data_IF_173050624628
#
_entry.id   IF_173050624628
#
_cell.length_a   1.000
_cell.length_b   1.000
_cell.length_c   1.000
_cell.angle_alpha   90.00
_cell.angle_beta   90.00
_cell.angle_gamma   90.00
#
_symmetry.space_group_name_H-M   'P 1'
#
loop_
_entity.id
_entity.type
_entity.pdbx_description
1 polymer ?
#
# COMPACT_ATOMS: atom_id res chain seq x y z
N UNK A 1 -10.57 13.01 11.94
CA UNK A 1 -11.12 11.87 11.40
C UNK A 1 -9.67 10.51 11.19
N UNK A 2 -10.07 9.37 10.94
CA UNK A 2 -8.70 8.27 11.03
C UNK A 2 -9.05 7.62 9.82
N UNK A 3 -7.10 7.92 9.43
CA UNK A 3 -6.87 7.05 8.17
C UNK A 3 -5.96 5.85 8.33
N UNK A 4 -6.09 5.00 7.09
CA UNK A 4 -5.09 3.80 7.43
C UNK A 4 -4.51 4.24 6.12
N UNK A 5 -3.32 3.58 6.39
CA UNK A 5 -1.92 3.72 5.72
C UNK A 5 -1.53 3.17 5.19
N UNK A 6 -1.64 2.84 3.90
CA UNK A 6 -0.39 1.18 3.61
C UNK A 6 0.20 1.47 2.68
N UNK A 7 0.66 0.39 1.51
CA UNK A 7 1.52 0.87 0.67
C UNK A 7 0.59 -0.22 -0.60
N UNK A 8 0.60 0.73 -2.10
CA UNK A 8 0.52 0.27 -3.21
C UNK A 8 1.70 -0.69 -4.50
N UNK A 9 1.44 -1.06 -4.66
CA UNK A 9 1.84 -1.50 -6.19
C UNK A 9 1.61 -1.35 -7.49
N UNK A 10 2.65 -1.12 -8.49
CA UNK A 10 2.33 -0.89 -9.57
C UNK A 10 1.70 -2.16 -10.38
N UNK A 11 0.64 -2.08 -11.31
CA UNK A 11 1.04 -3.56 -11.83
C UNK A 11 0.71 -2.75 -13.50
N UNK A 12 1.77 -3.23 -14.07
CA UNK A 12 2.20 -3.37 -15.43
C UNK A 12 1.06 -3.91 -16.30
N UNK A 13 0.79 -5.29 -16.00
CA UNK A 13 -0.82 -5.49 -17.07
C UNK A 13 -1.54 -4.97 -16.76
N UNK A 14 -2.20 -4.57 -15.44
CA UNK A 14 -3.43 -4.29 -15.67
C UNK A 14 -3.27 -2.23 -15.94
N UNK A 15 -2.30 -1.51 -15.77
CA UNK A 15 -1.85 -0.39 -15.97
C UNK A 15 -2.65 0.59 -14.34
N UNK A 16 -2.81 -0.21 -13.03
CA UNK A 16 -2.77 0.59 -12.28
C UNK A 16 -2.12 0.35 -10.76
N UNK A 17 -2.33 1.02 -9.91
CA UNK A 17 -1.88 1.06 -8.34
C UNK A 17 -3.07 -0.33 -8.26
N UNK A 18 -2.05 -1.36 -7.40
CA UNK A 18 -3.08 -2.62 -6.09
C UNK A 18 -2.03 -2.32 -5.03
N UNK A 19 -3.44 -2.22 -4.04
CA UNK A 19 -3.11 -2.11 -2.53
C UNK A 19 -2.64 -3.80 -1.91
N UNK A 20 -1.23 -3.16 -1.51
CA UNK A 20 -0.05 -4.53 -1.27
C UNK A 20 -0.66 -4.89 0.17
N UNK A 21 -0.29 -3.62 0.59
CA UNK A 21 -0.44 -3.61 2.17
C UNK A 21 -1.07 -2.74 3.13
N UNK A 22 -2.10 -2.59 3.84
CA UNK A 22 -3.26 -1.67 4.36
C UNK A 22 -3.35 -1.24 5.72
N UNK A 23 -2.52 -1.75 6.45
CA UNK A 23 -2.72 -1.97 8.10
C UNK A 23 -1.55 -0.99 8.50
N UNK A 24 -0.80 -0.23 7.95
CA UNK A 24 0.36 0.71 8.68
C UNK A 24 -0.18 1.73 9.53
N UNK A 25 0.44 1.72 10.81
CA UNK A 25 -0.25 2.90 11.89
C UNK A 25 0.21 4.30 11.25
N UNK A 26 1.52 4.23 10.35
CA UNK A 26 1.80 5.88 10.24
C UNK A 26 2.60 5.81 8.83
N UNK A 27 3.02 6.89 8.93
CA UNK A 27 3.72 6.77 7.30
C UNK A 27 5.14 6.21 7.29
N UNK A 28 5.93 6.47 8.61
CA UNK A 28 7.02 5.84 9.35
C UNK A 28 7.25 4.26 8.98
N UNK A 29 5.93 3.78 9.68
CA UNK A 29 5.60 2.66 8.98
C UNK A 29 5.75 2.41 7.44
N UNK A 30 5.07 3.22 7.02
CA UNK A 30 5.10 2.86 5.29
C UNK A 30 6.53 2.49 4.86
N UNK A 31 6.91 3.53 5.13
CA UNK A 31 8.71 4.05 4.18
C UNK A 31 9.44 2.86 4.92
N UNK A 32 9.00 1.84 6.08
CA UNK A 32 9.96 1.02 6.37
C UNK A 32 9.22 -0.54 5.97
N UNK A 33 8.10 -0.62 5.80
CA UNK A 33 7.34 -1.60 4.54
C UNK A 33 8.03 -1.19 3.27
N UNK A 34 7.56 -0.30 2.63
CA UNK A 34 8.28 -0.14 1.65
C UNK A 34 9.73 -0.63 1.41
N UNK A 35 10.64 -0.08 2.06
CA UNK A 35 12.35 -0.46 1.76
C UNK A 35 11.95 -1.77 1.86
N UNK A 36 11.39 -2.71 2.73
CA UNK A 36 11.42 -4.14 2.59
C UNK A 36 11.19 -4.69 1.70
N UNK A 37 9.52 -4.37 0.95
CA UNK A 37 9.10 -4.85 -0.31
C UNK A 37 10.21 -4.52 -1.82
N UNK A 38 10.79 -3.37 -1.53
CA UNK A 38 12.06 -3.30 -2.56
C UNK A 38 13.26 -4.00 -2.44
N UNK A 39 13.83 -4.07 -1.38
CA UNK A 39 14.37 -5.06 -1.11
C UNK A 39 14.16 -6.55 -2.04
N UNK A 40 13.03 -7.40 -1.78
CA UNK A 40 12.41 -8.25 -1.82
C UNK A 40 11.88 -8.50 -3.28
N UNK A 41 11.27 -7.30 -3.86
CA UNK A 41 10.92 -7.17 -5.48
C UNK A 41 11.68 -5.94 -6.12
N UNK A 42 12.63 -5.95 -6.17
CA UNK A 42 13.53 -4.65 -6.66
C UNK A 42 12.84 -4.20 -8.08
N UNK A 43 12.37 -5.16 -8.78
CA UNK A 43 12.29 -4.54 -10.00
C UNK A 43 10.50 -4.14 -10.07
N UNK A 44 9.92 -4.31 -8.96
CA UNK A 44 8.62 -3.59 -8.59
C UNK A 44 8.91 -2.21 -7.90
N UNK A 45 7.75 -1.55 -8.79
CA UNK A 45 7.26 0.13 -8.13
C UNK A 45 6.37 0.09 -6.98
N UNK A 46 6.82 0.70 -6.09
CA UNK A 46 5.76 1.01 -4.82
C UNK A 46 5.67 2.14 -3.79
N UNK A 47 4.30 2.81 -3.95
CA UNK A 47 4.34 3.93 -3.32
C UNK A 47 3.39 3.65 -2.11
N UNK A 48 3.57 5.02 -1.31
CA UNK A 48 2.62 4.85 -0.18
C UNK A 48 1.53 5.49 -0.60
N UNK A 49 0.31 5.00 0.61
CA UNK A 49 -1.22 4.81 0.42
C UNK A 49 -2.04 5.39 1.23
N UNK A 50 -3.38 5.92 1.39
CA UNK A 50 -3.58 6.96 2.27
C UNK A 50 -4.97 6.37 2.09
N UNK A 51 -6.74 5.69 3.06
CA UNK A 51 -7.40 5.28 2.84
C UNK A 51 -8.10 5.70 3.89
N UNK A 52 -9.53 6.06 3.55
CA UNK A 52 -10.34 6.45 4.71
C UNK A 52 -11.13 4.77 5.02
N UNK A 53 -11.82 4.95 6.44
CA UNK A 53 -11.97 3.57 6.67
C UNK A 53 -12.96 3.11 5.78
N UNK A 54 -14.00 3.98 5.25
CA UNK A 54 -14.71 3.66 4.61
C UNK A 54 -14.25 2.29 3.37
N UNK A 55 -12.69 3.09 2.59
CA UNK A 55 -12.04 2.79 1.56
C UNK A 55 -11.27 1.25 2.30
N UNK A 56 -10.69 1.59 3.47
CA UNK A 56 -10.18 0.41 3.54
C UNK A 56 -11.18 -0.81 3.61
N UNK A 57 -12.54 -0.63 4.41
CA UNK A 57 -13.43 -2.15 4.38
C UNK A 57 -13.99 -2.46 3.25
N UNK A 58 -14.31 -1.58 2.35
CA UNK A 58 -14.03 -1.82 0.55
C UNK A 58 -12.97 -2.88 0.34
N UNK A 59 -11.89 -2.38 0.12
CA UNK A 59 -10.55 -3.55 -0.09
C UNK A 59 -10.47 -4.85 0.77
N UNK A 60 -10.89 -4.87 1.44
CA UNK A 60 -10.88 -5.62 2.67
C UNK A 60 -11.40 -7.03 2.44
N UNK A 61 -12.86 -6.68 1.95
CA UNK A 61 -13.51 -7.46 1.28
C UNK A 61 -12.97 -8.54 0.25
N UNK A 62 -12.38 -7.81 -0.74
CA UNK A 62 -11.77 -8.96 -1.78
C UNK A 62 -10.83 -9.76 -1.16
#
# INVERSE_FOLDING_TARGET
>A
MAYIYGVEKWDDLRKEWIPQRFDCHDLDEVGEVINILEEALPNREFRPAQYTVEEYHYIKEF
#
